data_IF_910528624309
#
_entry.id   IF_910528624309
#
_cell.length_a   1.000
_cell.length_b   1.000
_cell.length_c   1.000
_cell.angle_alpha   90.00
_cell.angle_beta   90.00
_cell.angle_gamma   90.00
#
_symmetry.space_group_name_H-M   'P 1'
#
loop_
_entity.id
_entity.type
_entity.pdbx_description
1 polymer ?
#
# COMPACT_ATOMS: atom_id res chain seq x y z
N UNK A 1 15.06 15.34 18.35
CA UNK A 1 15.45 14.30 17.57
C UNK A 1 15.38 14.70 15.87
N UNK A 2 16.34 13.87 15.28
CA UNK A 2 16.32 13.67 13.65
C UNK A 2 15.33 12.34 13.24
N UNK A 3 14.13 13.30 12.83
CA UNK A 3 13.82 11.67 12.22
C UNK A 3 14.90 11.59 11.09
N UNK A 4 14.68 10.52 10.72
CA UNK A 4 15.74 8.97 10.00
C UNK A 4 14.39 9.39 8.99
N UNK A 5 14.50 9.79 7.83
CA UNK A 5 13.22 9.97 6.86
C UNK A 5 12.48 7.99 6.70
N UNK A 6 11.56 7.81 6.69
CA UNK A 6 10.98 6.38 6.99
C UNK A 6 11.38 6.04 4.97
N UNK A 7 12.06 5.03 4.96
CA UNK A 7 13.22 4.03 4.15
C UNK A 7 11.40 3.64 3.42
N UNK A 8 11.59 4.64 2.55
CA UNK A 8 10.69 4.23 0.53
C UNK A 8 10.97 2.88 0.07
N UNK A 9 9.97 2.14 -0.32
CA UNK A 9 10.60 1.01 -1.25
C UNK A 9 10.67 1.71 -2.41
N UNK A 10 11.40 0.97 -3.21
CA UNK A 10 12.28 1.94 -4.57
C UNK A 10 11.31 1.86 -5.35
N UNK A 11 10.47 0.81 -5.57
CA UNK A 11 9.05 0.49 -6.38
C UNK A 11 8.03 1.81 -6.18
N UNK A 12 7.81 2.14 -5.13
CA UNK A 12 6.68 2.62 -4.62
C UNK A 12 6.18 4.06 -5.70
N UNK A 13 7.08 4.87 -5.92
CA UNK A 13 7.26 5.86 -6.88
C UNK A 13 6.72 5.47 -8.67
N UNK A 14 6.82 4.24 -8.86
CA UNK A 14 6.83 3.53 -10.22
C UNK A 14 5.34 3.34 -10.20
N UNK A 15 4.98 2.17 -8.93
CA UNK A 15 3.25 2.02 -8.79
C UNK A 15 2.42 2.67 -8.73
N UNK A 16 2.67 4.20 -8.09
CA UNK A 16 2.00 5.39 -7.68
C UNK A 16 1.97 6.00 -8.85
N UNK A 17 2.71 5.92 -9.71
CA UNK A 17 2.53 6.82 -11.51
C UNK A 17 1.49 5.73 -12.06
N UNK A 18 1.72 4.36 -12.41
CA UNK A 18 1.12 3.29 -12.82
C UNK A 18 -0.57 3.65 -12.74
N UNK A 19 -0.39 3.58 -11.20
CA UNK A 19 -1.59 3.42 -10.64
C UNK A 19 -2.64 4.65 -10.87
N UNK A 20 -2.15 6.07 -11.21
CA UNK A 20 -2.52 6.79 -11.14
C UNK A 20 -2.72 7.42 -13.17
N UNK A 21 -2.48 6.65 -13.51
CA UNK A 21 -3.11 6.66 -15.40
C UNK A 21 -4.44 5.62 -15.44
N UNK A 22 -4.79 4.92 -14.37
CA UNK A 22 -5.73 3.96 -15.01
C UNK A 22 -7.00 4.90 -14.78
N UNK A 23 -7.87 4.92 -15.23
CA UNK A 23 -9.04 5.38 -14.58
C UNK A 23 -9.87 5.48 -13.52
N UNK A 24 -10.41 5.96 -13.13
CA UNK A 24 -11.43 6.01 -12.06
C UNK A 24 -10.34 5.16 -10.54
N UNK A 25 -9.24 5.40 -10.60
CA UNK A 25 -7.93 5.25 -9.13
C UNK A 25 -7.45 6.39 -9.24
N UNK A 26 -7.71 6.62 -7.76
CA UNK A 26 -6.79 7.68 -7.11
C UNK A 26 -5.68 7.21 -5.80
N UNK A 27 -4.66 7.95 -5.75
CA UNK A 27 -3.82 7.26 -4.66
C UNK A 27 -3.36 8.52 -4.08
N UNK A 28 -3.03 8.39 -2.86
CA UNK A 28 -2.37 9.18 -1.65
C UNK A 28 -1.06 8.50 -1.50
N UNK A 29 -0.36 9.04 -1.18
CA UNK A 29 0.78 8.65 -0.43
C UNK A 29 1.07 9.19 1.35
N UNK A 30 0.96 7.68 1.73
CA UNK A 30 1.14 7.80 3.43
C UNK A 30 2.17 7.36 3.92
N UNK A 31 3.79 7.16 3.62
CA UNK A 31 4.56 6.59 3.99
C UNK A 31 5.26 7.59 5.16
N UNK A 32 5.20 8.91 4.81
CA UNK A 32 5.42 9.66 5.69
C UNK A 32 4.95 10.08 6.90
N UNK A 33 4.00 9.31 7.20
CA UNK A 33 2.92 9.43 8.63
C UNK A 33 3.70 8.76 9.36
N UNK A 34 4.39 7.54 9.05
CA UNK A 34 5.41 6.90 10.19
C UNK A 34 4.41 5.98 11.18
N UNK A 35 4.69 5.38 12.12
CA UNK A 35 4.53 4.41 13.16
C UNK A 35 4.11 3.19 12.59
N UNK A 36 4.28 2.43 11.82
CA UNK A 36 3.87 1.50 11.19
C UNK A 36 2.32 1.32 9.98
N UNK A 37 2.03 2.80 10.04
CA UNK A 37 1.06 2.97 9.20
C UNK A 37 1.33 3.13 7.42
N UNK A 38 0.36 2.85 6.76
CA UNK A 38 0.60 2.27 5.05
C UNK A 38 1.52 2.73 4.47
N UNK A 39 1.85 2.69 3.51
CA UNK A 39 2.57 3.56 2.03
C UNK A 39 1.72 4.21 1.78
N UNK A 40 0.54 3.69 1.02
CA UNK A 40 0.12 4.31 0.33
C UNK A 40 -1.55 4.36 0.20
N UNK A 41 -2.77 4.61 0.18
CA UNK A 41 -3.92 4.69 -0.02
C UNK A 41 -4.55 4.85 -1.40
N UNK A 42 -4.97 3.89 -1.73
CA UNK A 42 -6.19 3.45 -3.03
C UNK A 42 -7.29 3.93 -3.29
N UNK A 43 -7.82 4.75 -3.97
CA UNK A 43 -9.60 4.76 -4.11
C UNK A 43 -9.97 4.01 -5.07
N UNK A 44 -10.92 3.27 -5.44
CA UNK A 44 -11.51 3.25 -6.79
C UNK A 44 -12.81 2.60 -6.11
N UNK A 45 -13.49 3.03 -7.14
CA UNK A 45 -15.72 3.09 -6.98
C UNK A 45 -16.01 2.83 -5.82
N UNK A 46 -15.81 3.80 -4.75
CA UNK A 46 -16.11 4.26 -3.83
C UNK A 46 -15.98 3.20 -2.73
N UNK A 47 -14.78 2.92 -3.12
CA UNK A 47 -13.63 1.64 -1.74
C UNK A 47 -12.94 2.24 -1.92
N UNK A 48 -11.98 2.50 -0.48
CA UNK A 48 -10.69 2.42 -0.30
C UNK A 48 -9.84 1.47 -0.03
N UNK A 49 -8.88 1.23 -0.62
CA UNK A 49 -7.77 0.12 -0.54
C UNK A 49 -6.31 0.75 0.31
N UNK A 50 -5.78 0.13 1.54
CA UNK A 50 -4.61 0.44 2.00
C UNK A 50 -3.46 -0.24 1.88
N UNK A 51 -2.20 0.01 1.65
CA UNK A 51 -1.09 -0.73 0.74
C UNK A 51 0.28 -0.66 1.69
N UNK A 52 0.60 -1.56 2.26
CA UNK A 52 2.09 -1.25 2.84
C UNK A 52 3.00 -1.90 1.13
N UNK A 53 4.13 -1.39 0.93
CA UNK A 53 4.66 -1.48 -0.88
C UNK A 53 6.19 -2.53 0.11
N UNK A 54 6.03 -3.36 -0.97
CA UNK A 54 7.81 -4.03 -0.08
C UNK A 54 8.22 -4.62 -1.80
N UNK A 55 9.52 -3.71 -2.22
CA UNK A 55 9.99 -4.61 -3.71
C UNK A 55 10.70 -5.78 -3.40
N UNK A 56 9.78 -6.59 -4.42
CA UNK A 56 10.14 -7.95 -4.29
C UNK A 56 11.77 -8.11 -4.77
N UNK A 57 12.58 -7.16 -5.48
CA UNK A 57 13.94 -7.08 -5.75
C UNK A 57 15.02 -6.70 -4.46
N UNK A 58 14.38 -6.51 -3.60
CA UNK A 58 15.32 -6.57 -2.30
C UNK A 58 15.28 -7.47 -1.43
N UNK A 59 16.46 -7.84 -0.86
CA UNK A 59 16.77 -8.80 0.15
C UNK A 59 15.85 -9.16 0.55
N UNK A 60 15.66 -10.62 1.25
CA UNK A 60 14.60 -11.35 2.37
C UNK A 60 14.18 -10.69 3.21
N UNK A 61 15.39 -9.67 4.46
CA UNK A 61 14.94 -9.53 5.42
C UNK A 61 14.18 -8.10 5.07
N UNK A 62 14.80 -7.20 3.79
CA UNK A 62 13.67 -5.75 3.39
C UNK A 62 12.15 -6.41 2.64
N UNK A 63 12.10 -7.13 2.20
CA UNK A 63 10.41 -8.04 1.80
C UNK A 63 9.88 -8.09 3.47
N UNK A 64 10.21 -8.17 4.06
CA UNK A 64 9.32 -8.60 5.52
C UNK A 64 8.65 -7.23 6.25
N UNK A 65 7.47 -7.05 6.64
CA UNK A 65 7.34 -6.13 7.57
C UNK A 65 7.67 -5.62 8.70
N UNK A 66 8.65 -4.50 8.99
CA UNK A 66 9.07 -4.15 10.18
C UNK A 66 7.88 -4.34 11.49
N UNK A 67 8.34 -4.68 12.20
CA UNK A 67 7.42 -4.81 13.50
C UNK A 67 6.53 -3.46 14.32
N UNK A 68 6.69 -2.52 13.44
CA UNK A 68 5.38 -1.46 13.76
C UNK A 68 4.37 -1.51 12.69
N UNK A 69 4.61 -1.87 11.54
CA UNK A 69 4.04 -2.38 10.62
C UNK A 69 3.42 -3.84 10.66
N UNK A 70 4.05 -4.75 11.28
CA UNK A 70 2.82 -6.27 11.74
C UNK A 70 2.08 -5.66 13.12
N UNK A 71 2.38 -4.75 14.12
CA UNK A 71 1.66 -4.07 15.17
C UNK A 71 0.35 -3.55 14.09
N UNK A 72 0.53 -2.86 13.41
CA UNK A 72 -0.87 -2.17 13.00
C UNK A 72 -1.36 -3.11 11.52
N UNK A 73 -0.61 -3.87 10.81
CA UNK A 73 -1.71 -4.84 10.16
C UNK A 73 -2.54 -5.98 11.13
N UNK A 74 -1.88 -6.22 12.38
CA UNK A 74 -2.63 -6.92 13.33
C UNK A 74 -3.75 -5.83 14.12
N UNK A 75 -3.35 -5.32 14.53
CA UNK A 75 -4.58 -4.41 15.57
C UNK A 75 -5.55 -3.42 14.46
N UNK A 76 -5.12 -3.33 13.21
CA UNK A 76 -6.01 -2.28 11.90
C UNK A 76 -7.53 -3.34 11.76
N UNK A 77 -8.62 -3.27 12.08
CA UNK A 77 -9.90 -4.04 12.06
C UNK A 77 -10.26 -3.57 10.66
N UNK A 78 -9.85 -2.64 9.70
CA UNK A 78 -10.57 -2.58 8.63
C UNK A 78 -9.15 -3.28 7.63
N UNK A 79 -9.64 -2.80 5.77
CA UNK A 79 -8.94 -3.47 4.74
C UNK A 79 -7.14 -2.87 4.88
N UNK A 80 -6.40 -3.89 4.96
CA UNK A 80 -5.06 -3.42 4.56
C UNK A 80 -4.26 -4.46 4.06
N UNK A 81 -3.77 -4.58 3.23
CA UNK A 81 -2.97 -5.62 2.19
C UNK A 81 -1.11 -5.59 2.01
N UNK A 82 -0.21 -6.18 2.05
CA UNK A 82 1.02 -5.99 1.40
C UNK A 82 0.74 -6.19 -0.30
N UNK A 83 1.53 -5.24 -1.12
CA UNK A 83 1.64 -5.26 -2.58
C UNK A 83 2.80 -4.97 -2.68
N UNK A 84 3.38 -5.94 -3.77
CA UNK A 84 4.96 -6.10 -4.60
C UNK A 84 4.53 -4.74 -6.05
N UNK A 85 3.17 -5.20 -6.38
CA UNK A 85 3.18 -4.66 -7.97
C UNK A 85 1.86 -3.84 -7.92
N UNK A 86 1.51 -3.04 -9.20
CA UNK A 86 0.73 -2.26 -9.50
C UNK A 86 -0.64 -3.36 -9.85
N UNK A 87 -0.01 -4.32 -10.77
CA UNK A 87 -1.20 -5.28 -11.18
C UNK A 87 -2.02 -5.97 -9.45
N UNK A 88 -1.02 -6.33 -8.79
CA UNK A 88 -1.69 -6.92 -7.43
C UNK A 88 -2.71 -5.82 -6.85
N UNK A 89 -2.17 -4.75 -6.81
CA UNK A 89 -3.05 -3.90 -6.17
C UNK A 89 -4.60 -3.70 -7.07
N UNK A 90 -4.27 -3.52 -8.48
CA UNK A 90 -5.51 -3.50 -9.19
C UNK A 90 -6.36 -4.55 -8.94
N UNK A 91 -5.68 -5.99 -9.27
CA UNK A 91 -6.85 -6.83 -8.94
C UNK A 91 -7.21 -7.32 -7.51
N UNK A 92 -6.61 -6.79 -6.44
CA UNK A 92 -7.45 -6.81 -5.03
C UNK A 92 -8.46 -5.25 -5.52
N UNK A 93 -7.88 -4.22 -5.82
CA UNK A 93 -9.41 -3.15 -5.70
C UNK A 93 -10.68 -3.77 -6.67
N UNK A 94 -10.49 -4.22 -7.74
CA UNK A 94 -11.39 -4.63 -8.46
C UNK A 94 -12.39 -5.62 -7.95
N UNK A 95 -11.59 -6.63 -7.08
CA UNK A 95 -12.32 -7.42 -6.55
C UNK A 95 -13.03 -7.46 -5.34
N UNK A 96 -12.40 -6.46 -4.65
CA UNK A 96 -13.55 -5.62 -3.49
C UNK A 96 -14.19 -4.99 -3.82
N UNK A 97 -14.47 -4.28 -5.11
CA UNK A 97 -15.29 -3.26 -5.58
C UNK A 97 -16.75 -3.53 -6.31
N UNK A 98 -16.46 -5.36 -6.76
CA UNK A 98 -16.99 -6.33 -7.39
C UNK A 98 -18.55 -6.40 -6.14
N UNK A 99 -17.02 -7.03 -4.79
CA UNK A 99 -17.90 -8.11 -3.94
C UNK A 99 -18.89 -6.73 -3.03
N UNK A 100 -19.09 -5.34 -3.43
CA UNK A 100 -19.65 -4.08 -2.83
C UNK A 100 -20.76 -4.38 -3.31
N UNK A 101 -20.99 -4.41 -4.85
CA UNK A 101 -21.49 -4.05 -5.92
C UNK A 101 -22.72 -5.47 -5.27
N UNK A 102 -22.59 -6.74 -5.15
CA UNK A 102 -23.45 -7.78 -5.12
C UNK A 102 -24.42 -7.58 -3.86
#
# INVERSE_FOLDING_TARGET
>A
MRHRPARTDDNQPQIVKELRKIPGFSVAITAAVGNGFVDIVVGHRGINGMYEIKDPAKEPARRKLTPAEKDFHRDWHGQVAVAETTVAIVTDMRAMANRRAA
#
